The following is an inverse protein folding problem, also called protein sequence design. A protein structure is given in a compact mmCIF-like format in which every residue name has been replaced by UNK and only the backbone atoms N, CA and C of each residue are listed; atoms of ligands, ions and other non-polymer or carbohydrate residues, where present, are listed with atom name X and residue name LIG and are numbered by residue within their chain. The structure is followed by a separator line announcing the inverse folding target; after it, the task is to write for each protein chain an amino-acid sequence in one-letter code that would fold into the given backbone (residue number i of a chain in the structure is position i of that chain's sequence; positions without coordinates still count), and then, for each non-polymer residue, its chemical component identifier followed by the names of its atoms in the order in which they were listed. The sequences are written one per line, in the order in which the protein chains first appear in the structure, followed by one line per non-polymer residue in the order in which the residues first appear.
data_IF_545200545301
#
_entry.id   IF_545200545301
#
_cell.length_a   1.000
_cell.length_b   1.000
_cell.length_c   1.000
_cell.angle_alpha   90.00
_cell.angle_beta   90.00
_cell.angle_gamma   90.00
#
_symmetry.space_group_name_H-M   'P 1'
#
loop_
_entity.id
_entity.type
_entity.pdbx_description
1 polymer ?
#
# COMPACT_ATOMS: atom_id res chain seq x y z
N UNK A 1 -3.89 8.42 -4.51
CA UNK A 1 -4.91 9.20 -4.08
C UNK A 1 -4.76 10.38 -2.91
N UNK A 2 -3.66 9.67 -1.74
CA UNK A 2 -3.22 10.85 -0.69
C UNK A 2 -2.02 11.23 -1.30
N UNK A 3 -1.47 11.52 -1.86
CA UNK A 3 -0.59 12.70 -2.50
C UNK A 3 -1.01 13.75 -3.00
N UNK A 4 -2.00 13.00 -3.99
CA UNK A 4 -3.00 14.44 -4.66
C UNK A 4 -4.25 15.09 -3.36
N UNK A 5 -4.41 14.33 -2.32
CA UNK A 5 -4.95 15.37 -0.89
C UNK A 5 -4.31 15.73 -0.28
N UNK A 6 -3.30 15.56 -0.26
CA UNK A 6 -2.27 15.76 0.93
C UNK A 6 -1.78 17.50 -0.11
N UNK A 7 -2.00 17.61 -1.28
CA UNK A 7 -1.19 19.07 -1.93
C UNK A 7 -2.82 19.51 -2.12
N UNK A 8 -4.20 19.28 -2.25
CA UNK A 8 -5.31 19.83 -2.27
C UNK A 8 -6.40 20.04 -1.37
N UNK A 9 -6.24 19.44 -0.01
CA UNK A 9 -6.53 19.44 0.93
C UNK A 9 -5.74 19.12 2.21
N UNK A 10 -4.70 19.36 2.91
CA UNK A 10 -3.75 19.22 3.16
C UNK A 10 -4.12 18.03 4.37
N UNK A 11 -3.05 17.72 4.86
CA UNK A 11 -3.24 16.86 6.30
C UNK A 11 -4.37 15.90 6.42
N UNK A 12 -4.85 16.62 7.34
CA UNK A 12 -6.50 16.28 7.80
C UNK A 12 -6.93 15.54 6.76
N UNK A 13 -7.13 16.08 5.57
CA UNK A 13 -7.88 15.51 4.31
C UNK A 13 -7.18 14.36 3.73
N UNK A 14 -5.52 14.57 3.90
CA UNK A 14 -5.00 12.78 3.61
C UNK A 14 -4.82 12.03 4.47
N UNK A 15 -5.39 12.00 5.51
CA UNK A 15 -5.47 11.16 6.29
C UNK A 15 -6.76 10.54 6.23
N UNK A 16 -7.92 11.45 6.35
CA UNK A 16 -9.14 10.34 6.05
C UNK A 16 -9.72 9.85 4.32
N UNK A 17 -9.13 10.04 3.62
CA UNK A 17 -9.06 9.78 1.89
C UNK A 17 -7.81 8.56 2.06
N UNK A 18 -6.60 8.94 2.63
CA UNK A 18 -5.97 7.76 2.78
C UNK A 18 -6.75 6.40 3.41
N UNK A 19 -7.00 6.66 4.65
CA UNK A 19 -7.51 5.38 5.62
C UNK A 19 -8.42 4.89 4.63
N UNK A 20 -9.61 5.79 4.08
CA UNK A 20 -11.04 5.37 3.25
C UNK A 20 -10.46 4.31 1.96
N UNK A 21 -9.27 5.12 1.28
CA UNK A 21 -8.55 4.25 -0.14
C UNK A 21 -7.94 2.85 1.01
N UNK A 22 -7.42 3.00 1.90
CA UNK A 22 -7.02 1.38 2.33
C UNK A 22 -7.96 0.57 3.09
N UNK A 23 -8.94 1.05 3.46
CA UNK A 23 -10.04 0.10 3.77
C UNK A 23 -11.14 -0.52 2.53
N UNK A 24 -10.91 0.25 1.37
CA UNK A 24 -11.58 0.26 0.16
C UNK A 24 -10.87 -1.04 -0.48
N UNK A 25 -9.54 -0.64 -0.57
CA UNK A 25 -8.47 -1.68 -1.05
C UNK A 25 -8.59 -3.25 -0.33
N UNK A 26 -8.51 -2.60 1.29
CA UNK A 26 -8.48 -3.78 1.93
C UNK A 26 -9.90 -5.29 1.57
N UNK A 27 -10.44 -4.34 1.46
CA UNK A 27 -11.92 -5.00 1.13
C UNK A 27 -12.17 -5.69 -0.19
N UNK A 28 -11.64 -5.18 -1.15
CA UNK A 28 -11.19 -5.52 -2.89
C UNK A 28 -10.28 -6.35 -2.74
N UNK A 29 -8.80 -6.59 -2.09
CA UNK A 29 -8.44 -7.19 -2.27
C UNK A 29 -8.73 -8.62 -1.62
N UNK A 30 -8.90 -8.34 -0.65
CA UNK A 30 -9.57 -9.65 0.68
C UNK A 30 -10.58 -10.75 -0.17
N UNK A 31 -11.49 -9.81 -0.66
CA UNK A 31 -12.28 -10.64 -1.80
C UNK A 31 -12.14 -11.11 -2.84
N UNK A 32 -11.01 -10.32 -3.47
CA UNK A 32 -10.50 -10.92 -5.00
C UNK A 32 -9.67 -12.39 -4.51
N UNK A 33 -8.97 -12.16 -3.35
CA UNK A 33 -8.81 -13.58 -3.20
C UNK A 33 -9.10 -14.72 -2.69
N UNK A 34 -10.00 -14.31 -1.71
CA UNK A 34 -11.21 -15.47 -1.23
C UNK A 34 -11.44 -15.98 -2.12
N UNK A 35 -12.27 -15.46 -3.33
CA UNK A 35 -13.47 -15.60 -4.70
C UNK A 35 -12.48 -16.51 -5.57
N UNK A 36 -10.75 -16.38 -5.58
CA UNK A 36 -10.11 -16.78 -6.68
C UNK A 36 -10.33 -17.99 -6.16
N UNK A 37 -10.49 -19.31 -5.75
CA UNK A 37 -10.72 -20.80 -5.51
C UNK A 37 -11.09 -20.75 -4.12
N UNK A 38 -11.14 -22.15 -3.74
CA UNK A 38 -11.80 -22.86 -2.49
C UNK A 38 -10.37 -23.65 -1.61
N UNK A 39 -9.32 -23.90 -2.60
CA UNK A 39 -8.49 -24.70 -2.26
C UNK A 39 -7.88 -25.77 -2.50
N UNK A 40 -9.28 -26.20 -2.72
CA UNK A 40 -9.21 -28.18 -2.79
C UNK A 40 -8.50 -28.41 -3.97
N UNK A 41 -8.82 -28.00 -5.30
CA UNK A 41 -7.78 -28.55 -6.51
C UNK A 41 -5.99 -27.34 -6.19
N UNK A 42 -6.16 -26.47 -6.00
CA UNK A 42 -4.99 -25.63 -6.03
C UNK A 42 -3.80 -25.57 -4.72
N UNK A 43 -4.68 -26.12 -3.59
CA UNK A 43 -3.46 -26.58 -2.48
C UNK A 43 -3.29 -25.15 -1.71
N UNK A 44 -3.69 -24.24 -2.39
CA UNK A 44 -3.32 -22.82 -1.48
C UNK A 44 -3.73 -22.59 -0.20
N UNK A 45 -4.74 -23.37 0.40
CA UNK A 45 -5.19 -23.12 1.49
C UNK A 45 -6.65 -22.59 1.63
N UNK A 46 -7.29 -22.63 2.65
CA UNK A 46 -8.80 -21.83 2.63
C UNK A 46 -9.26 -20.63 1.90
N UNK A 47 -10.16 -20.85 1.56
CA UNK A 47 -10.37 -19.44 0.98
C UNK A 47 -10.42 -18.43 2.10
N UNK A 48 -11.53 -18.34 2.81
CA UNK A 48 -11.70 -17.24 4.02
C UNK A 48 -9.86 -16.76 4.22
N UNK A 49 -9.25 -17.74 4.94
CA UNK A 49 -8.37 -17.74 5.78
C UNK A 49 -6.95 -16.92 4.43
N UNK A 50 -6.81 -17.37 3.37
CA UNK A 50 -6.26 -16.49 2.11
C UNK A 50 -6.87 -15.00 2.10
N UNK A 51 -8.52 -14.65 1.98
CA UNK A 51 -8.96 -13.64 2.19
C UNK A 51 -8.74 -12.89 2.86
N UNK A 52 -8.49 -13.07 4.37
CA UNK A 52 -8.17 -12.37 5.55
C UNK A 52 -6.85 -12.08 5.89
N UNK A 53 -6.24 -12.78 5.05
CA UNK A 53 -4.59 -12.44 4.85
C UNK A 53 -4.46 -11.51 4.32
N UNK A 54 -5.11 -11.42 3.06
CA UNK A 54 -4.76 -10.53 1.99
C UNK A 54 -5.84 -8.72 2.34
N UNK A 55 -6.35 -9.34 2.51
CA UNK A 55 -7.39 -7.77 3.39
C UNK A 55 -6.44 -7.51 4.27
N UNK A 56 -6.37 -7.76 5.40
CA UNK A 56 -5.64 -7.49 6.68
C UNK A 56 -3.80 -6.78 6.11
N UNK A 57 -3.44 -7.47 5.09
CA UNK A 57 -1.79 -7.03 5.17
C UNK A 57 -1.92 -6.02 4.37
N UNK A 58 -3.18 -5.61 3.01
CA UNK A 58 -3.65 -4.51 2.51
C UNK A 58 -3.70 -3.40 3.66
N UNK A 59 -4.67 -3.83 3.64
CA UNK A 59 -5.15 -2.27 5.05
C UNK A 59 -3.74 -1.97 6.04
N UNK A 60 -2.76 -2.78 6.23
CA UNK A 60 -1.59 -2.94 7.36
C UNK A 60 -0.86 -1.58 6.40
N UNK A 61 -0.27 -2.13 5.17
CA UNK A 61 0.46 -1.14 4.39
C UNK A 61 -0.21 -0.03 4.02
N UNK A 62 -1.56 -0.34 3.84
CA UNK A 62 -1.97 1.41 3.30
C UNK A 62 -1.93 2.35 4.09
N UNK A 63 -2.70 1.77 5.42
CA UNK A 63 -2.72 2.49 6.72
C UNK A 63 -1.27 3.23 7.20
N UNK A 64 -0.33 1.99 7.02
CA UNK A 64 1.22 2.28 7.72
C UNK A 64 1.67 3.86 6.87
N UNK A 65 1.58 3.83 5.76
CA UNK A 65 1.81 5.10 5.06
C UNK A 65 0.93 6.60 5.41
N UNK A 66 -0.31 6.17 5.76
CA UNK A 66 -0.81 7.22 5.50
C UNK A 66 -0.92 7.93 7.12
N UNK A 67 -0.77 6.94 8.39
CA UNK A 67 -0.54 7.38 9.57
C UNK A 67 0.13 8.95 10.12
N UNK A 68 1.50 9.28 8.99
CA UNK A 68 2.01 10.05 8.85
C UNK A 68 1.42 11.71 8.82
N UNK A 69 0.39 11.40 8.24
CA UNK A 69 -0.60 12.55 8.42
C UNK A 69 -1.39 12.86 9.38
N UNK A 70 -1.36 12.14 10.35
CA UNK A 70 -1.53 12.64 11.49
C UNK A 70 -0.74 13.92 12.20
N UNK A 71 0.29 14.13 11.59
CA UNK A 71 0.87 15.61 11.51
C UNK A 71 0.27 16.48 10.80
N UNK A 72 0.04 17.62 11.40
CA UNK A 72 -0.89 18.61 11.05
C UNK A 72 -0.37 19.56 9.69
N UNK A 73 1.18 19.47 10.17
CA UNK A 73 1.79 20.11 9.10
C UNK A 73 2.54 19.13 7.74
N UNK A 74 1.61 19.87 6.59
CA UNK A 74 1.70 18.99 5.68
C UNK A 74 3.32 18.59 5.04
N UNK A 75 3.94 19.30 5.15
CA UNK A 75 5.38 19.16 4.61
C UNK A 75 5.92 18.16 5.53
N UNK A 76 6.25 18.00 6.72
CA UNK A 76 6.55 17.18 8.04
C UNK A 76 6.06 15.83 7.81
N UNK A 77 4.55 15.98 7.85
CA UNK A 77 3.86 14.87 7.35
C UNK A 77 4.48 14.03 5.92
N UNK A 78 4.33 14.69 4.58
CA UNK A 78 4.99 14.19 3.73
C UNK A 78 6.36 13.41 4.04
N UNK A 79 7.66 14.26 4.63
CA UNK A 79 8.85 13.82 4.62
C UNK A 79 8.73 12.46 5.53
N UNK A 80 7.66 12.46 6.67
CA UNK A 80 8.06 11.37 7.24
C UNK A 80 7.08 9.90 6.87
N UNK A 81 6.34 10.16 5.83
CA UNK A 81 5.72 9.17 5.03
C UNK A 81 6.52 8.95 3.97
N UNK A 82 7.88 9.14 3.19
CA UNK A 82 8.48 9.38 2.35
C UNK A 82 9.33 8.10 3.10
N UNK A 83 10.15 8.12 4.35
CA UNK A 83 10.68 7.87 4.99
C UNK A 83 9.61 6.14 5.47
N UNK A 84 8.34 6.12 5.74
CA UNK A 84 7.42 4.77 5.66
C UNK A 84 7.53 3.92 4.31
N UNK A 85 7.25 4.87 3.61
CA UNK A 85 7.36 4.01 2.29
C UNK A 85 8.18 3.38 2.11
N UNK A 86 9.28 3.92 2.04
CA UNK A 86 10.91 3.54 1.93
C UNK A 86 10.87 2.10 2.93
N UNK A 87 10.59 2.53 4.13
CA UNK A 87 10.63 1.06 4.91
C UNK A 87 9.76 -0.25 4.66
N UNK A 88 8.62 0.18 3.91
CA UNK A 88 7.48 -0.42 3.46
C UNK A 88 8.07 -1.27 1.85
N UNK A 89 8.57 -0.77 1.15
CA UNK A 89 9.10 -1.51 0.23
C UNK A 89 10.48 -2.15 -0.06
N UNK A 90 11.23 -1.65 0.83
CA UNK A 90 12.59 -2.53 0.91
C UNK A 90 11.89 -3.70 2.09
N UNK A 91 11.14 -3.45 2.87
CA UNK A 91 10.55 -4.74 3.71
C UNK A 91 9.59 -5.85 2.48
N UNK A 92 9.03 -5.37 1.48
CA UNK A 92 8.26 -6.16 0.50
C UNK A 92 9.82 -6.44 0.09
N UNK A 93 10.58 -5.75 -0.97
CA UNK A 93 11.27 -6.52 -1.42
C UNK A 93 12.11 -7.45 -0.61
N UNK A 94 12.41 -7.26 0.44
CA UNK A 94 13.15 -8.62 1.12
C UNK A 94 11.98 -9.83 1.45
N UNK A 95 10.67 -9.64 1.95
CA UNK A 95 9.68 -10.57 1.38
C UNK A 95 9.87 -10.99 0.34
N UNK A 96 9.95 -10.59 -0.90
CA UNK A 96 9.81 -11.06 -2.18
C UNK A 96 10.59 -12.26 -2.56
N UNK A 97 12.19 -11.82 -1.76
CA UNK A 97 13.74 -12.43 -1.71
C UNK A 97 13.14 -13.57 -1.05
N UNK A 98 13.00 -13.44 0.11
CA UNK A 98 12.40 -14.59 2.15
C UNK A 98 11.61 -15.77 0.88
N UNK A 99 10.21 -15.45 0.20
CA UNK A 99 9.48 -16.21 0.04
C UNK A 99 9.41 -16.63 -1.56
N UNK A 100 9.83 -15.59 -2.30
CA UNK A 100 9.46 -15.29 -3.86
C UNK A 100 10.47 -16.47 -4.38
N UNK A 101 11.82 -16.27 -3.79
CA UNK A 101 12.95 -16.73 -4.13
C UNK A 101 13.78 -15.41 -5.90
N UNK A 102 13.10 -14.17 -5.63
CA UNK A 102 13.29 -13.21 -6.52
C UNK A 102 14.23 -12.18 -5.83
N UNK A 103 15.33 -12.33 -6.98
CA UNK A 103 16.66 -11.34 -6.34
C UNK A 103 16.12 -9.98 -5.84
N UNK A 104 17.32 -9.82 -5.07
CA UNK A 104 16.52 -8.60 -3.98
C UNK A 104 16.60 -7.14 -5.02
N UNK A 105 17.85 -7.65 -6.02
CA UNK A 105 18.27 -5.96 -7.02
C UNK A 105 16.62 -5.99 -7.77
N UNK A 106 16.29 -7.17 -8.18
CA UNK A 106 15.16 -7.22 -9.12
C UNK A 106 13.50 -7.05 -8.37
N UNK A 107 13.85 -7.12 -7.34
CA UNK A 107 12.83 -6.78 -6.29
C UNK A 107 12.84 -5.90 -6.12
N UNK A 108 13.56 -4.84 -5.36
CA UNK A 108 13.61 -3.06 -4.99
C UNK A 108 13.22 -2.68 -6.80
N UNK A 109 13.81 -3.08 -7.91
CA UNK A 109 13.63 -2.22 -8.78
C UNK A 109 11.92 -2.29 -9.32
N UNK A 110 11.33 -3.80 -8.77
CA UNK A 110 10.03 -4.10 -9.44
C UNK A 110 9.52 -2.93 -8.47
N UNK A 111 9.27 -2.85 -7.33
CA UNK A 111 8.85 -2.57 -6.34
C UNK A 111 8.81 -0.64 -6.13
N UNK A 112 10.34 -0.25 -6.61
CA UNK A 112 10.68 0.87 -6.07
C UNK A 112 9.86 1.76 -7.85
N UNK A 113 10.10 1.20 -8.67
CA UNK A 113 9.52 2.07 -9.92
C UNK A 113 7.46 1.22 -9.69
N UNK A 114 7.28 0.54 -9.53
CA UNK A 114 5.74 0.48 -9.69
C UNK A 114 5.20 1.82 -8.16
N UNK A 115 6.00 2.07 -7.42
CA UNK A 115 5.91 2.94 -6.27
C UNK A 115 5.78 4.33 -6.87
N UNK A 116 7.31 5.34 -7.66
CA UNK A 116 7.21 6.14 -8.17
C UNK A 116 6.25 6.51 -9.05
N UNK A 117 5.47 5.56 -10.03
CA UNK A 117 5.08 5.46 -10.34
C UNK A 117 3.41 6.38 -10.17
N UNK A 118 2.77 5.63 -9.31
CA UNK A 118 1.56 5.90 -8.25
C UNK A 118 2.33 7.42 -7.65
N UNK A 119 3.31 7.50 -7.03
CA UNK A 119 3.36 8.77 -6.18
C UNK A 119 3.43 10.03 -7.37
N UNK A 120 4.00 9.63 -8.76
CA UNK A 120 3.92 10.25 -9.86
C UNK A 120 2.60 11.29 -10.61
N UNK A 121 1.70 10.08 -10.67
CA UNK A 121 0.65 10.16 -10.74
C UNK A 121 -0.23 10.92 -9.19
N UNK A 122 -0.26 10.45 -8.21
CA UNK A 122 -0.40 11.28 -7.14
C UNK A 122 -0.23 12.78 -7.28
N UNK A 123 1.17 13.32 -7.62
CA UNK A 123 1.63 14.51 -7.46
C UNK A 123 1.13 15.32 -8.52
N UNK A 124 1.04 14.71 -9.68
CA UNK A 124 0.46 15.42 -11.10
C UNK A 124 -1.15 15.50 -10.68
N UNK A 125 -1.51 14.49 -10.63
CA UNK A 125 -3.57 14.75 -9.90
C UNK A 125 -3.83 16.25 -9.07
N UNK A 126 -2.95 15.94 -7.99
CA UNK A 126 -2.77 16.70 -7.38
C UNK A 126 -2.18 18.43 -7.27
N UNK A 127 -1.80 18.52 -8.51
CA UNK A 127 -1.33 19.82 -8.90
C UNK A 127 -1.95 20.61 -10.32
N UNK A 128 -2.99 19.59 -10.57
CA UNK A 128 -3.74 20.03 -11.63
C UNK A 128 -5.11 20.35 -11.03
#
# INVERSE_FOLDING_TARGET
PIFASAYLVGSKGALLVGLAAAVGAAISMGMSEGLSDDGTLTGRGGSLARGLITGLATFVGGAAHTLPFLIEDVDQALKVAYVVVGCELVTIAWLRKRYLRVSLTRSLLQVTVGGVLVAAVGVAVGHA
#
